data_IF_018819865098
#
_entry.id   IF_018819865098
#
_cell.length_a   1.000
_cell.length_b   1.000
_cell.length_c   1.000
_cell.angle_alpha   90.00
_cell.angle_beta   90.00
_cell.angle_gamma   90.00
#
_symmetry.space_group_name_H-M   'P 1'
#
loop_
_entity.id
_entity.type
_entity.pdbx_description
1 polymer ?
#
# COMPACT_ATOMS: atom_id res chain seq x y z
N UNK A 1 5.84 -20.86 28.08
CA UNK A 1 5.83 -20.64 26.16
C UNK A 1 4.90 -19.95 25.70
N UNK A 2 4.21 -19.35 25.15
CA UNK A 2 3.20 -18.57 24.29
C UNK A 2 3.38 -19.98 23.34
N UNK A 3 1.60 -20.23 23.28
CA UNK A 3 1.81 -21.43 22.14
C UNK A 3 1.91 -20.57 21.19
N UNK A 4 2.48 -21.17 19.59
CA UNK A 4 2.54 -20.69 19.05
C UNK A 4 1.26 -20.81 17.99
N UNK A 5 -0.07 -20.03 17.82
CA UNK A 5 -0.60 -20.36 17.09
C UNK A 5 -0.79 -20.51 15.61
N UNK A 6 -1.18 -21.42 15.08
CA UNK A 6 -0.97 -21.28 13.73
C UNK A 6 -1.50 -19.99 13.19
N UNK A 7 -1.19 -19.59 12.05
CA UNK A 7 -1.32 -18.11 11.02
C UNK A 7 -2.68 -18.83 10.56
N UNK A 8 -3.89 -17.78 10.72
CA UNK A 8 -5.20 -18.15 10.52
C UNK A 8 -5.38 -18.53 8.97
N UNK A 9 -6.11 -19.32 8.13
CA UNK A 9 -6.22 -19.82 6.91
C UNK A 9 -6.71 -18.54 6.06
N UNK A 10 -5.97 -18.06 5.20
CA UNK A 10 -6.62 -16.90 4.16
C UNK A 10 -6.99 -17.95 2.56
N UNK A 11 -7.90 -18.28 2.14
CA UNK A 11 -8.21 -18.73 1.35
C UNK A 11 -8.40 -18.30 0.41
N UNK A 12 -7.48 -19.02 -0.46
CA UNK A 12 -7.59 -18.03 -2.21
C UNK A 12 -7.75 -19.23 -2.97
N UNK A 13 -9.04 -19.05 -3.88
CA UNK A 13 -9.47 -20.74 -5.04
C UNK A 13 -7.79 -20.74 -5.48
N UNK A 14 -7.85 -22.00 -6.05
CA UNK A 14 -7.04 -22.57 -6.75
C UNK A 14 -7.31 -22.27 -8.06
N UNK A 15 -6.22 -21.66 -8.80
CA UNK A 15 -5.94 -21.63 -10.31
C UNK A 15 -4.44 -21.71 -10.58
N UNK A 16 -4.42 -22.37 -11.73
CA UNK A 16 -3.09 -22.62 -12.78
C UNK A 16 -2.55 -21.51 -13.48
N UNK A 17 -3.41 -20.05 -13.29
CA UNK A 17 -3.03 -19.15 -13.93
C UNK A 17 -2.26 -17.50 -13.09
N UNK A 18 -1.74 -17.28 -13.75
CA UNK A 18 -0.79 -16.13 -13.12
C UNK A 18 -0.53 -15.05 -13.94
N UNK A 19 -0.15 -13.36 -13.12
CA UNK A 19 -0.18 -12.48 -13.91
C UNK A 19 1.79 -12.30 -13.46
N UNK A 20 2.11 -11.47 -14.87
CA UNK A 20 3.64 -10.80 -14.49
C UNK A 20 3.64 -8.98 -13.93
N UNK A 21 4.35 -8.96 -12.83
CA UNK A 21 4.15 -7.89 -11.94
C UNK A 21 5.45 -7.20 -11.90
N UNK A 22 5.91 -6.53 -12.28
CA UNK A 22 6.64 -5.36 -12.24
C UNK A 22 6.18 -4.11 -11.20
N UNK A 23 7.37 -3.84 -10.36
CA UNK A 23 6.75 -2.75 -9.45
C UNK A 23 7.65 -1.30 -9.68
N UNK A 24 7.13 -0.29 -10.10
CA UNK A 24 7.85 0.96 -10.76
C UNK A 24 7.60 1.81 -9.19
N UNK A 25 8.87 2.56 -9.16
CA UNK A 25 8.95 3.69 -8.51
C UNK A 25 8.53 4.80 -9.11
N UNK A 26 7.49 5.37 -8.78
CA UNK A 26 6.71 6.68 -9.59
C UNK A 26 8.01 7.92 -9.09
N UNK A 27 8.86 7.81 -8.87
CA UNK A 27 9.70 8.59 -7.98
C UNK A 27 9.13 9.51 -7.60
N UNK A 28 7.60 9.75 -6.90
CA UNK A 28 7.08 10.41 -5.81
C UNK A 28 7.88 10.58 -4.53
N UNK A 29 8.34 11.50 -3.79
CA UNK A 29 8.94 11.67 -2.50
C UNK A 29 8.48 12.61 -1.65
N UNK A 30 7.70 11.53 -0.27
CA UNK A 30 6.75 13.19 0.07
C UNK A 30 7.62 13.13 1.82
N UNK A 31 8.05 14.46 1.88
CA UNK A 31 8.52 14.50 2.99
C UNK A 31 8.22 15.57 4.38
N UNK A 32 8.36 15.91 5.10
CA UNK A 32 8.16 16.68 6.33
C UNK A 32 6.92 16.28 6.91
N UNK A 33 6.09 15.11 6.31
CA UNK A 33 4.86 14.66 6.57
C UNK A 33 4.51 14.16 8.34
N UNK A 34 3.90 14.83 9.25
CA UNK A 34 3.52 14.74 10.71
C UNK A 34 3.17 13.18 10.74
N UNK A 35 3.76 12.48 11.41
CA UNK A 35 3.23 10.88 12.01
C UNK A 35 1.54 11.34 12.11
N UNK A 36 1.60 12.08 13.18
CA UNK A 36 0.16 12.36 13.51
C UNK A 36 -0.59 12.65 12.50
N UNK A 37 -0.68 12.78 10.99
CA UNK A 37 -1.55 13.19 10.23
C UNK A 37 -2.06 11.95 9.65
N UNK A 38 -0.82 10.75 9.51
CA UNK A 38 -1.27 9.49 9.18
C UNK A 38 -1.35 8.78 10.23
N UNK A 39 -0.93 8.60 11.31
CA UNK A 39 -1.01 7.52 12.33
C UNK A 39 -1.09 8.39 13.66
N UNK A 40 -1.64 7.29 14.88
CA UNK A 40 -1.99 7.59 15.85
C UNK A 40 -1.88 6.28 16.87
N UNK A 41 -1.04 6.04 18.43
CA UNK A 41 -1.05 7.48 18.84
C UNK A 41 0.25 8.09 18.43
N UNK A 42 0.98 8.94 18.61
CA UNK A 42 2.01 9.62 18.66
C UNK A 42 3.28 8.87 18.90
N UNK A 43 4.59 9.09 18.79
CA UNK A 43 5.74 8.03 18.96
C UNK A 43 6.67 9.50 19.43
N UNK A 44 7.14 9.46 20.62
CA UNK A 44 8.09 10.44 20.99
C UNK A 44 9.90 9.80 20.24
N UNK A 45 10.63 10.76 19.34
CA UNK A 45 11.37 10.37 18.61
C UNK A 45 10.97 9.71 16.98
N UNK A 46 9.86 10.03 16.62
CA UNK A 46 9.24 9.72 15.60
C UNK A 46 8.81 11.01 14.89
N UNK A 47 8.83 11.90 14.80
CA UNK A 47 7.55 13.46 14.94
C UNK A 47 7.12 13.33 13.33
N UNK A 48 8.06 13.00 12.17
CA UNK A 48 7.87 12.90 10.86
C UNK A 48 7.82 11.38 10.53
N UNK A 49 7.00 11.27 9.42
CA UNK A 49 6.96 9.97 8.96
C UNK A 49 8.87 10.04 7.91
N UNK A 50 9.17 8.88 8.09
CA UNK A 50 10.70 8.41 7.38
C UNK A 50 9.66 9.00 5.67
N UNK A 51 10.58 9.69 4.53
CA UNK A 51 10.11 10.65 3.23
C UNK A 51 9.73 9.01 2.57
N UNK A 52 8.50 8.96 2.47
CA UNK A 52 7.54 8.16 2.16
C UNK A 52 7.60 8.34 -0.03
N UNK A 53 7.94 7.32 -0.13
CA UNK A 53 7.29 6.76 -1.63
C UNK A 53 6.22 6.29 -1.94
N UNK A 54 5.81 6.83 -3.41
CA UNK A 54 4.79 6.10 -3.94
C UNK A 54 4.76 4.82 -4.99
N UNK A 55 4.44 3.73 -4.83
CA UNK A 55 4.55 2.67 -5.74
C UNK A 55 3.82 2.52 -6.95
N UNK A 56 4.14 2.07 -8.14
CA UNK A 56 3.02 2.11 -8.86
C UNK A 56 3.19 0.43 -9.25
N UNK A 57 2.15 -0.63 -10.09
CA UNK A 57 2.19 -1.68 -10.34
C UNK A 57 2.09 -1.97 -11.80
N UNK A 58 2.69 -2.38 -12.36
CA UNK A 58 2.43 -3.29 -13.58
C UNK A 58 1.84 -4.40 -13.72
N UNK A 59 0.93 -4.67 -13.95
CA UNK A 59 0.17 -5.96 -13.98
C UNK A 59 0.06 -6.64 -15.70
N UNK A 60 0.76 -7.51 -15.96
CA UNK A 60 0.86 -8.44 -17.46
C UNK A 60 0.05 -9.57 -17.53
N UNK A 61 -0.94 -9.74 -18.50
CA UNK A 61 -1.69 -10.84 -18.38
C UNK A 61 -1.64 -11.97 -19.39
N UNK A 62 -1.97 -13.45 -19.58
CA UNK A 62 -0.69 -13.90 -20.65
C UNK A 62 -2.11 -13.65 -21.78
N UNK A 63 -3.26 -13.09 -21.22
CA UNK A 63 -4.29 -12.88 -22.56
C UNK A 63 -3.27 -11.03 -23.40
N UNK A 64 -2.62 -10.47 -22.55
CA UNK A 64 -1.80 -9.78 -23.55
C UNK A 64 -2.28 -8.23 -23.16
N UNK A 65 -3.06 -8.55 -21.99
CA UNK A 65 -3.61 -7.02 -21.40
C UNK A 65 -2.81 -6.91 -20.70
N UNK A 66 -2.49 -5.40 -20.55
CA UNK A 66 -1.32 -4.76 -19.25
C UNK A 66 -2.17 -3.89 -18.09
N UNK A 67 -2.15 -3.49 -16.94
CA UNK A 67 -2.82 -2.84 -16.04
C UNK A 67 -2.04 -1.90 -15.33
N UNK A 68 -2.26 -1.01 -14.92
CA UNK A 68 -1.65 0.08 -13.84
C UNK A 68 -2.07 -0.05 -12.59
N UNK A 69 -1.62 -0.29 -11.99
CA UNK A 69 -2.37 -0.40 -10.25
C UNK A 69 -1.57 1.21 -9.77
N UNK A 70 -1.81 2.20 -9.65
CA UNK A 70 -2.20 3.10 -8.96
C UNK A 70 -1.09 4.39 -10.04
N UNK A 71 -0.20 5.28 -9.77
CA UNK A 71 0.62 5.69 -10.49
C UNK A 71 1.19 7.52 -10.48
N UNK A 72 0.77 7.23 -8.61
CA UNK A 72 2.21 8.36 -7.86
C UNK A 72 1.23 9.76 -7.70
N UNK A 73 2.25 10.53 -7.76
CA UNK A 73 1.47 12.15 -7.96
C UNK A 73 1.94 12.43 -9.46
N UNK A 74 1.60 13.43 -9.70
CA UNK A 74 1.94 14.10 -11.25
C UNK A 74 3.22 14.93 -11.12
N UNK A 75 3.77 15.31 -11.67
CA UNK A 75 4.98 16.26 -11.40
C UNK A 75 4.67 17.27 -11.27
N UNK A 76 3.38 17.96 -11.88
CA UNK A 76 2.91 19.49 -11.86
C UNK A 76 1.64 19.08 -11.13
N UNK A 77 1.97 19.08 -9.89
CA UNK A 77 0.39 18.74 -8.99
C UNK A 77 -0.51 19.74 -8.55
N UNK A 78 0.16 20.67 -8.78
CA UNK A 78 -0.25 22.22 -8.95
C UNK A 78 -1.18 22.17 -10.09
N UNK A 79 -1.12 21.39 -11.08
CA UNK A 79 -2.67 21.36 -12.44
C UNK A 79 -3.61 20.76 -11.70
N UNK A 80 -3.27 19.85 -10.71
CA UNK A 80 -4.75 19.29 -9.79
C UNK A 80 -6.00 19.79 -9.36
N UNK A 81 -7.17 19.33 -9.04
CA UNK A 81 -7.45 20.15 -8.67
C UNK A 81 -7.96 20.86 -7.54
N UNK A 82 -8.35 22.54 -7.67
CA UNK A 82 -7.71 23.61 -6.65
C UNK A 82 -8.28 23.09 -5.74
N UNK A 83 -8.91 22.47 -4.86
CA UNK A 83 -9.12 21.46 -3.64
C UNK A 83 -8.16 21.13 -3.12
N UNK A 84 -7.51 19.84 -4.09
CA UNK A 84 -6.24 19.23 -3.77
C UNK A 84 -4.72 20.06 -3.62
N UNK A 85 -4.85 20.78 -4.28
CA UNK A 85 -3.58 22.43 -4.77
C UNK A 85 -3.67 22.85 -3.40
N UNK A 86 -4.66 23.51 -3.33
CA UNK A 86 -4.93 24.56 -2.15
C UNK A 86 -5.01 23.28 -0.30
N UNK A 87 -5.35 22.20 -0.31
CA UNK A 87 -4.95 21.47 0.75
C UNK A 87 -2.98 21.43 0.91
N UNK A 88 -2.82 20.97 -0.33
CA UNK A 88 -1.07 20.51 -0.07
C UNK A 88 -0.65 21.84 0.39
N UNK A 89 -0.52 23.11 -0.59
CA UNK A 89 -0.06 23.84 0.15
C UNK A 89 0.25 24.16 1.39
N UNK A 90 -1.16 23.82 2.18
CA UNK A 90 -1.36 24.68 3.32
C UNK A 90 -0.47 23.16 4.69
N UNK A 91 -0.10 22.46 4.08
CA UNK A 91 0.65 21.57 4.99
C UNK A 91 2.17 21.64 5.43
N UNK A 92 2.71 22.61 4.32
CA UNK A 92 4.00 22.46 4.55
C UNK A 92 4.98 21.65 3.61
N UNK A 93 4.45 20.03 3.21
CA UNK A 93 4.70 19.16 3.17
C UNK A 93 6.07 19.39 2.17
N UNK A 94 7.27 18.29 1.57
CA UNK A 94 8.26 18.57 0.71
C UNK A 94 8.10 17.71 -0.25
N UNK A 95 7.18 17.98 -1.28
CA UNK A 95 6.86 17.08 -2.41
C UNK A 95 7.67 16.97 -4.22
N UNK A 96 8.08 15.78 -3.92
CA UNK A 96 9.03 15.70 -5.18
C UNK A 96 8.97 14.81 -6.11
N UNK A 97 8.64 15.11 -7.85
CA UNK A 97 8.52 14.03 -8.57
C UNK A 97 9.58 14.17 -10.19
N UNK A 98 10.52 13.11 -10.08
CA UNK A 98 11.27 12.99 -10.85
C UNK A 98 10.58 12.92 -11.85
N UNK A 99 10.15 12.25 -12.48
CA UNK A 99 9.73 11.30 -13.72
C UNK A 99 8.14 11.02 -13.60
N UNK A 100 6.79 10.93 -14.12
CA UNK A 100 5.63 10.16 -14.00
C UNK A 100 5.79 8.48 -14.69
N UNK A 101 4.95 7.97 -13.84
CA UNK A 101 5.12 6.59 -14.40
C UNK A 101 5.34 6.36 -15.63
N UNK A 102 4.31 6.97 -16.67
CA UNK A 102 4.26 7.15 -18.24
C UNK A 102 5.59 7.20 -18.33
N UNK A 103 6.40 7.92 -18.37
CA UNK A 103 7.85 8.49 -18.77
C UNK A 103 8.63 7.35 -18.49
N UNK A 104 8.55 6.78 -17.35
CA UNK A 104 9.02 5.73 -16.95
C UNK A 104 8.97 4.37 -17.83
N UNK A 105 7.72 4.30 -18.17
CA UNK A 105 7.63 3.10 -18.88
C UNK A 105 8.04 3.56 -20.41
N UNK A 106 7.71 4.48 -21.04
CA UNK A 106 8.12 5.09 -22.32
C UNK A 106 9.64 4.89 -22.24
N UNK A 107 10.73 5.64 -21.24
CA UNK A 107 11.84 5.76 -21.28
C UNK A 107 12.68 4.01 -21.36
N UNK A 108 11.74 2.76 -21.07
CA UNK A 108 12.08 1.31 -21.34
C UNK A 108 11.04 0.33 -22.36
N UNK A 109 10.56 1.57 -23.30
CA UNK A 109 10.29 1.30 -24.55
C UNK A 109 8.39 0.55 -24.68
N UNK A 110 8.13 0.84 -23.51
CA UNK A 110 6.37 0.69 -23.23
C UNK A 110 5.47 1.71 -23.91
N UNK A 111 4.68 1.51 -24.48
CA UNK A 111 3.76 2.66 -24.88
C UNK A 111 2.57 3.07 -24.63
N UNK A 112 2.07 4.14 -24.44
CA UNK A 112 0.71 4.38 -23.40
C UNK A 112 0.07 3.31 -24.21
N UNK A 113 -0.45 3.19 -25.13
CA UNK A 113 -1.53 2.55 -26.24
C UNK A 113 -1.25 1.49 -25.36
N UNK A 114 -0.38 0.36 -24.94
CA UNK A 114 -0.42 -0.64 -24.84
C UNK A 114 -1.13 -1.06 -23.21
N UNK A 115 -0.94 0.07 -22.55
CA UNK A 115 -1.99 -0.16 -21.27
C UNK A 115 -3.07 0.12 -21.61
N UNK A 116 -3.69 -1.05 -20.97
CA UNK A 116 -5.18 -1.48 -21.11
C UNK A 116 -6.28 -0.60 -20.59
N UNK A 117 -5.61 -0.93 -18.82
CA UNK A 117 -6.43 0.41 -18.11
C UNK A 117 -5.37 0.58 -16.75
N UNK A 118 -6.13 1.35 -16.04
CA UNK A 118 -5.25 1.93 -14.78
C UNK A 118 -6.15 1.87 -13.90
N UNK A 119 -6.37 1.05 -12.81
CA UNK A 119 -6.30 1.14 -11.59
C UNK A 119 -6.32 1.85 -10.62
N UNK A 120 -7.11 2.80 -10.41
CA UNK A 120 -6.97 3.40 -9.07
C UNK A 120 -7.48 2.24 -7.64
N UNK A 121 -6.65 2.12 -6.68
CA UNK A 121 -6.43 1.85 -5.39
C UNK A 121 -7.65 2.58 -4.89
N UNK A 122 -7.75 4.17 -4.84
CA UNK A 122 -8.28 4.89 -4.68
C UNK A 122 -7.90 6.69 -5.18
N UNK A 123 -8.50 7.14 -4.53
CA UNK A 123 -8.71 8.29 -5.93
C UNK A 123 -7.70 9.62 -4.88
N UNK A 124 -7.00 9.74 -4.03
CA UNK A 124 -6.07 10.40 -3.42
C UNK A 124 -5.23 11.20 -4.26
N UNK A 125 -4.38 12.36 -4.39
CA UNK A 125 -3.43 12.80 -5.20
C UNK A 125 -2.27 12.08 -5.54
N UNK A 126 -1.99 11.16 -4.21
CA UNK A 126 -1.01 10.36 -4.14
C UNK A 126 -0.90 9.28 -5.22
N UNK A 127 -1.96 9.29 -5.86
CA UNK A 127 -1.74 7.48 -6.35
C UNK A 127 -2.76 7.65 -7.81
N UNK A 128 -3.10 9.07 -8.11
CA UNK A 128 -4.18 8.89 -9.72
C UNK A 128 -3.26 9.26 -10.35
N UNK A 129 -1.90 9.95 -10.34
CA UNK A 129 -1.50 10.37 -11.74
C UNK A 129 -1.84 11.32 -12.52
N UNK A 130 -1.29 11.09 -14.09
CA UNK A 130 -2.34 12.13 -15.06
C UNK A 130 -3.08 10.90 -15.64
N UNK A 131 -4.16 10.52 -15.79
CA UNK A 131 -5.11 9.47 -16.48
C UNK A 131 -4.28 10.22 -18.31
N UNK A 132 -4.90 11.53 -18.08
CA UNK A 132 -4.98 12.13 -19.24
C UNK A 132 -4.19 11.88 -20.37
N UNK A 133 -2.98 11.87 -20.40
CA UNK A 133 -1.62 11.02 -21.11
C UNK A 133 -1.34 10.30 -21.79
N UNK A 134 -2.83 9.46 -21.03
CA UNK A 134 -2.96 8.03 -21.56
C UNK A 134 -4.15 7.78 -22.65
N UNK A 135 -4.30 7.33 -24.16
CA UNK A 135 -5.16 7.02 -24.62
C UNK A 135 -6.42 7.38 -24.47
N UNK A 136 -7.60 7.53 -25.23
CA UNK A 136 -9.01 7.25 -24.71
C UNK A 136 -9.52 5.75 -24.08
N UNK A 137 -8.58 4.84 -25.25
CA UNK A 137 -8.87 3.23 -25.20
C UNK A 137 -8.61 2.54 -23.96
N UNK A 138 -7.78 3.90 -23.18
CA UNK A 138 -6.82 3.22 -21.34
C UNK A 138 -8.18 3.37 -20.84
N UNK A 139 -8.83 2.15 -20.24
CA UNK A 139 -10.03 2.33 -19.12
C UNK A 139 -9.32 2.82 -17.99
N UNK A 140 -10.00 3.31 -17.21
CA UNK A 140 -10.22 3.73 -15.89
C UNK A 140 -10.77 3.15 -15.11
N UNK A 141 -10.32 2.17 -14.03
CA UNK A 141 -10.79 0.97 -13.13
C UNK A 141 -11.27 2.01 -11.65
N UNK A 142 -12.31 2.13 -10.91
CA UNK A 142 -12.42 2.95 -9.51
C UNK A 142 -13.02 1.74 -8.72
N UNK A 143 -13.01 1.77 -7.06
CA UNK A 143 -13.62 0.97 -6.56
C UNK A 143 -15.41 1.92 -6.51
N UNK A 144 -15.99 1.07 -5.67
CA UNK A 144 -17.65 1.40 -5.37
C UNK A 144 -17.79 2.58 -4.77
N UNK A 145 -18.96 3.27 -5.21
CA UNK A 145 -19.47 4.88 -4.61
C UNK A 145 -18.72 5.91 -5.39
N UNK A 146 -17.24 5.68 -5.94
CA UNK A 146 -16.61 6.92 -6.42
C UNK A 146 -17.90 7.60 -7.50
N UNK A 147 -18.57 7.27 -8.53
CA UNK A 147 -19.21 7.72 -9.18
C UNK A 147 -20.22 8.89 -8.55
N UNK A 148 -20.79 7.99 -7.79
CA UNK A 148 -21.73 8.95 -6.48
C UNK A 148 -21.52 10.12 -5.94
N UNK A 149 -20.14 9.84 -5.21
CA UNK A 149 -19.30 10.88 -4.61
C UNK A 149 -18.31 12.19 -5.14
N UNK A 150 -17.80 11.27 -6.24
CA UNK A 150 -16.68 12.26 -6.61
C UNK A 150 -17.09 13.01 -8.58
N UNK A 151 -18.06 12.39 -8.78
CA UNK A 151 -18.98 13.13 -10.18
C UNK A 151 -19.85 13.98 -9.83
N UNK A 152 -20.29 15.11 -10.67
CA UNK A 152 -19.21 15.35 -11.73
C UNK A 152 -17.67 16.16 -11.22
N UNK A 153 -17.09 15.76 -11.69
CA UNK A 153 -15.47 16.21 -11.52
C UNK A 153 -15.08 17.83 -11.48
N UNK A 154 -14.28 18.34 -11.20
CA UNK A 154 -13.38 19.57 -11.60
C UNK A 154 -13.27 19.93 -12.89
N UNK A 155 -14.00 21.23 -13.50
CA UNK A 155 -13.92 22.47 -13.24
C UNK A 155 -15.63 22.05 -12.50
N UNK A 156 -16.51 21.66 -13.53
CA UNK A 156 -17.99 21.36 -13.04
C UNK A 156 -18.51 21.44 -11.89
N UNK A 157 -17.74 20.37 -11.02
CA UNK A 157 -17.91 20.54 -9.53
C UNK A 157 -16.13 21.21 -8.71
N UNK A 158 -16.61 22.26 -8.80
CA UNK A 158 -15.34 23.14 -7.87
C UNK A 158 -15.12 22.51 -6.60
N UNK A 159 -15.67 21.62 -5.88
CA UNK A 159 -15.57 20.91 -4.76
C UNK A 159 -14.81 19.83 -4.95
N UNK A 160 -14.86 19.22 -6.20
CA UNK A 160 -14.62 17.47 -6.28
C UNK A 160 -12.97 17.64 -6.64
N UNK A 161 -12.09 16.55 -5.72
CA UNK A 161 -10.64 16.53 -5.49
C UNK A 161 -10.16 15.62 -7.41
N UNK A 162 -11.54 15.47 -7.86
CA UNK A 162 -11.04 14.84 -9.39
C UNK A 162 -11.21 15.39 -10.43
N UNK A 163 -10.07 15.55 -11.47
CA UNK A 163 -11.06 16.45 -12.69
C UNK A 163 -11.45 15.66 -13.94
N UNK A 164 -12.21 16.28 -14.20
CA UNK A 164 -13.04 15.95 -15.86
C UNK A 164 -12.22 15.19 -16.76
N UNK A 165 -10.55 16.16 -16.90
CA UNK A 165 -9.98 16.03 -17.73
C UNK A 165 -8.84 14.22 -17.41
N UNK A 166 -9.15 13.98 -15.88
CA UNK A 166 -8.68 12.76 -15.69
C UNK A 166 -9.67 11.80 -16.14
N UNK A 167 -10.92 11.87 -16.55
CA UNK A 167 -11.68 11.07 -17.01
C UNK A 167 -12.56 10.80 -18.39
N UNK A 168 -11.69 11.90 -19.39
CA UNK A 168 -12.35 12.49 -20.45
C UNK A 168 -12.16 11.64 -21.38
N UNK A 169 -12.72 10.97 -22.12
CA UNK A 169 -13.12 10.68 -23.02
C UNK A 169 -13.02 8.97 -23.03
N UNK A 170 -12.53 8.52 -21.81
CA UNK A 170 -12.32 7.15 -21.67
C UNK A 170 -13.79 6.03 -20.93
N UNK A 171 -13.49 4.97 -20.90
CA UNK A 171 -14.64 4.05 -20.07
C UNK A 171 -13.98 4.31 -18.99
N UNK A 172 -14.82 4.62 -17.96
CA UNK A 172 -14.61 4.61 -16.35
C UNK A 172 -15.84 3.48 -16.17
N UNK A 173 -15.03 2.45 -15.24
CA UNK A 173 -15.21 1.08 -14.39
C UNK A 173 -15.68 1.16 -13.45
N UNK A 174 -16.46 1.70 -12.50
CA UNK A 174 -16.86 1.29 -11.67
C UNK A 174 -17.11 -0.04 -10.99
N UNK A 175 -16.02 -0.62 -9.82
CA UNK A 175 -16.30 -2.17 -9.50
C UNK A 175 -17.59 -2.14 -8.71
N UNK A 176 -18.68 -3.44 -8.83
CA UNK A 176 -19.21 -3.74 -8.33
C UNK A 176 -18.95 -5.04 -7.96
N UNK A 177 -18.62 -5.16 -6.15
CA UNK A 177 -18.66 -6.28 -5.48
C UNK A 177 -19.68 -7.36 -5.77
N UNK A 178 -19.94 -9.17 -5.92
CA UNK A 178 -20.94 -9.57 -5.19
C UNK A 178 -20.24 -10.55 -3.99
N UNK A 179 -21.11 -11.39 -3.67
CA UNK A 179 -20.96 -12.06 -2.60
C UNK A 179 -20.45 -13.12 -2.59
N UNK A 180 -20.37 -13.93 -4.08
CA UNK A 180 -20.25 -15.12 -4.77
C UNK A 180 -18.45 -15.69 -4.64
N UNK A 181 -17.27 -14.43 -4.69
CA UNK A 181 -16.30 -14.80 -4.73
C UNK A 181 -15.11 -13.41 -3.64
N UNK A 182 -14.90 -14.33 -2.70
CA UNK A 182 -14.00 -14.12 -1.34
C UNK A 182 -12.30 -14.32 -1.52
N UNK A 183 -11.77 -13.61 -0.69
CA UNK A 183 -10.31 -13.64 -0.85
C UNK A 183 -10.15 -13.82 0.66
N UNK A 184 -9.95 -14.54 1.60
CA UNK A 184 -9.79 -14.45 3.10
C UNK A 184 -11.59 -14.31 3.26
N UNK A 185 -11.29 -13.30 4.46
CA UNK A 185 -12.59 -12.00 4.43
C UNK A 185 -12.81 -11.48 3.74
N UNK A 186 -12.26 -10.46 2.94
CA UNK A 186 -12.42 -9.47 1.64
C UNK A 186 -13.53 -9.92 0.54
N UNK A 187 -14.61 -9.72 0.45
CA UNK A 187 -14.72 -9.17 -0.91
C UNK A 187 -14.18 -9.63 -2.02
N UNK A 188 -14.47 -10.13 -3.48
CA UNK A 188 -13.42 -9.85 -4.27
C UNK A 188 -14.04 -10.19 -5.79
N UNK A 189 -13.14 -9.63 -6.70
CA UNK A 189 -13.46 -9.97 -8.39
C UNK A 189 -12.03 -10.32 -8.76
N UNK A 190 -12.30 -11.55 -9.56
CA UNK A 190 -11.89 -12.05 -10.63
C UNK A 190 -11.59 -11.01 -11.54
N UNK A 191 -10.93 -10.28 -11.61
CA UNK A 191 -10.33 -9.24 -12.87
C UNK A 191 -10.58 -10.13 -14.32
N UNK A 192 -9.60 -11.23 -14.37
CA UNK A 192 -9.44 -11.73 -15.61
C UNK A 192 -10.17 -12.87 -15.99
N UNK A 193 -11.11 -13.27 -14.62
CA UNK A 193 -12.14 -14.68 -14.95
C UNK A 193 -11.71 -15.79 -14.53
N UNK A 194 -9.73 -15.87 -14.22
CA UNK A 194 -9.21 -17.14 -14.33
C UNK A 194 -7.93 -17.45 -12.72
N UNK A 195 -8.53 -16.67 -12.08
CA UNK A 195 -7.60 -16.56 -10.84
C UNK A 195 -6.55 -16.57 -10.52
N UNK A 196 -5.92 -15.36 -11.46
CA UNK A 196 -4.58 -14.79 -11.54
C UNK A 196 -4.23 -13.42 -11.02
N UNK A 197 -5.52 -12.90 -10.95
CA UNK A 197 -5.72 -11.28 -10.27
C UNK A 197 -6.86 -10.95 -9.95
N UNK A 198 -6.93 -10.43 -8.20
CA UNK A 198 -8.11 -10.32 -7.74
C UNK A 198 -7.92 -8.84 -7.53
N UNK A 199 -9.16 -7.75 -7.78
CA UNK A 199 -9.85 -7.13 -7.22
C UNK A 199 -10.31 -7.11 -5.82
N UNK A 200 -9.81 -6.36 -4.42
CA UNK A 200 -10.50 -7.07 -3.30
C UNK A 200 -11.26 -5.59 -3.07
N UNK A 201 -12.31 -5.88 -2.17
CA UNK A 201 -12.98 -4.73 -1.19
C UNK A 201 -12.34 -4.58 0.12
N UNK A 202 -11.34 -3.21 -0.04
CA UNK A 202 -10.57 -2.54 1.45
C UNK A 202 -11.13 -1.17 1.64
N UNK A 203 -12.61 -1.42 1.89
CA UNK A 203 -13.49 -0.24 2.41
C UNK A 203 -12.32 0.53 3.58
N UNK A 204 -12.96 1.55 3.87
CA UNK A 204 -12.56 2.56 5.18
C UNK A 204 -11.20 3.59 4.84
N UNK A 205 -10.22 3.71 4.06
CA UNK A 205 -9.86 4.95 4.22
C UNK A 205 -10.39 5.74 3.12
N UNK A 206 -10.41 5.71 2.18
CA UNK A 206 -11.82 6.76 1.11
C UNK A 206 -12.65 5.71 0.50
N UNK A 207 -14.00 6.32 0.66
CA UNK A 207 -14.63 5.75 -0.48
C UNK A 207 -14.36 5.03 -2.05
N UNK A 208 -14.68 3.78 -1.45
CA UNK A 208 -14.41 2.73 -3.50
C UNK A 208 -12.86 2.92 -3.20
N UNK A 209 -12.20 2.50 -1.64
CA UNK A 209 -10.92 2.28 -1.67
C UNK A 209 -10.80 0.73 -2.03
N UNK A 210 -9.78 0.08 -2.85
CA UNK A 210 -9.33 -1.19 -3.57
C UNK A 210 -8.24 -1.71 -2.97
N UNK A 211 -8.04 -3.04 -3.16
CA UNK A 211 -6.95 -3.62 -2.85
C UNK A 211 -6.72 -4.74 -4.13
N UNK A 212 -5.37 -4.71 -4.63
CA UNK A 212 -4.83 -6.03 -5.60
C UNK A 212 -4.10 -7.07 -4.93
N UNK A 213 -4.71 -8.28 -5.26
CA UNK A 213 -4.08 -9.95 -5.29
C UNK A 213 -3.62 -10.24 -6.45
N UNK A 214 -2.06 -10.58 -6.59
CA UNK A 214 -1.36 -10.94 -7.71
C UNK A 214 -1.38 -12.37 -7.42
N UNK A 215 -1.54 -13.42 -8.13
CA UNK A 215 -0.94 -14.47 -7.94
C UNK A 215 0.40 -14.55 -8.89
N UNK A 216 1.40 -14.82 -8.38
CA UNK A 216 2.69 -14.83 -9.29
C UNK A 216 3.81 -15.97 -9.59
N UNK A 217 3.02 -16.96 -8.87
CA UNK A 217 3.84 -18.57 -9.16
C UNK A 217 2.39 -19.49 -8.37
N UNK A 218 2.64 -20.88 -9.18
CA UNK A 218 1.72 -21.82 -8.91
C UNK A 218 2.06 -22.87 -8.45
N UNK A 219 3.64 -23.22 -8.44
CA UNK A 219 4.32 -24.08 -7.77
C UNK A 219 5.31 -24.05 -6.79
N UNK A 220 5.39 -23.32 -5.68
CA UNK A 220 4.18 -23.14 -4.94
C UNK A 220 3.28 -21.93 -5.47
N UNK A 221 1.93 -22.06 -4.67
CA UNK A 221 1.55 -20.44 -4.98
C UNK A 221 2.08 -19.56 -4.05
N UNK A 222 2.20 -18.53 -5.08
CA UNK A 222 3.09 -17.46 -4.05
C UNK A 222 1.63 -15.78 -4.68
N UNK A 223 1.81 -15.25 -4.31
CA UNK A 223 1.10 -13.88 -4.14
C UNK A 223 1.92 -12.75 -3.95
N UNK A 224 1.44 -11.53 -4.47
CA UNK A 224 1.66 -10.11 -4.27
C UNK A 224 0.28 -9.24 -3.79
N UNK A 225 0.40 -8.57 -2.38
CA UNK A 225 -0.77 -7.83 -1.92
C UNK A 225 -0.50 -6.54 -2.32
N UNK A 226 -1.23 -5.61 -3.04
CA UNK A 226 -1.33 -4.15 -3.32
C UNK A 226 -2.17 -3.59 -2.11
N UNK A 227 -1.40 -2.71 -1.49
CA UNK A 227 -2.51 -2.41 -0.70
C UNK A 227 -2.85 -1.36 -0.03
N UNK A 228 -2.67 -0.51 -1.42
CA UNK A 228 -3.06 0.91 -1.41
C UNK A 228 -3.12 1.95 -0.06
N UNK A 229 -3.56 2.57 0.55
CA UNK A 229 -3.02 3.36 1.91
C UNK A 229 -4.36 2.51 2.60
N UNK A 230 -4.10 1.26 2.40
CA UNK A 230 -4.74 0.40 3.60
C UNK A 230 -4.17 0.48 5.10
N UNK A 231 -2.54 0.68 4.34
CA UNK A 231 -1.41 1.00 5.66
C UNK A 231 -0.44 2.09 4.55
N UNK A 232 -0.24 3.00 5.46
CA UNK A 232 0.91 4.02 4.99
C UNK A 232 2.09 3.86 5.72
N UNK A 233 2.10 2.61 6.39
CA UNK A 233 3.73 2.11 7.14
C UNK A 233 3.31 1.34 7.83
N UNK A 234 4.72 0.12 8.14
CA UNK A 234 4.21 -1.25 8.33
C UNK A 234 3.87 -1.28 10.02
N UNK A 235 4.12 -0.36 10.71
CA UNK A 235 3.44 -0.45 11.74
C UNK A 235 2.09 -0.05 12.36
N UNK A 236 1.08 0.19 10.82
CA UNK A 236 -0.39 -0.18 11.08
C UNK A 236 -1.07 -1.15 11.01
N UNK A 237 -0.01 -2.00 10.45
CA UNK A 237 -0.62 -3.82 10.17
C UNK A 237 0.64 -4.92 11.03
N UNK A 238 1.07 -4.23 11.39
CA UNK A 238 2.47 -5.10 12.74
C UNK A 238 2.88 -4.55 13.79
N UNK A 239 3.05 -5.40 14.91
CA UNK A 239 3.14 -6.96 15.06
C UNK A 239 0.98 -7.17 15.05
N UNK A 240 0.79 -8.00 14.79
CA UNK A 240 -0.55 -8.50 14.82
C UNK A 240 -1.20 -10.02 15.67
N UNK A 241 -1.94 -10.49 16.08
CA UNK A 241 -2.95 -11.66 16.48
C UNK A 241 -1.91 -12.77 16.27
N UNK A 242 -1.46 -13.02 14.39
CA UNK A 242 -1.28 -13.42 13.50
C UNK A 242 0.23 -13.83 13.56
N UNK A 243 0.97 -12.28 13.73
CA UNK A 243 2.25 -12.18 13.10
C UNK A 243 2.99 -11.89 14.14
N UNK A 244 4.06 -12.27 15.44
CA UNK A 244 4.36 -11.39 15.98
C UNK A 244 6.41 -11.06 15.61
N UNK A 245 6.66 -9.92 16.55
CA UNK A 245 8.25 -9.62 16.28
C UNK A 245 9.03 -11.09 16.71
N UNK A 246 10.26 -11.53 15.61
CA UNK A 246 10.68 -12.46 16.08
C UNK A 246 11.69 -12.49 17.08
N UNK A 247 11.66 -13.10 18.28
CA UNK A 247 12.64 -12.87 19.56
C UNK A 247 14.15 -12.34 18.79
N UNK A 248 15.17 -12.97 18.24
CA UNK A 248 16.25 -12.64 17.87
C UNK A 248 16.33 -11.60 16.87
N UNK A 249 15.10 -10.57 16.37
CA UNK A 249 15.14 -9.78 15.68
C UNK A 249 16.28 -8.51 16.01
N UNK A 250 17.32 -8.82 15.03
CA UNK A 250 18.18 -7.08 14.95
C UNK A 250 18.45 -6.24 13.64
N UNK A 251 17.17 -5.24 13.98
CA UNK A 251 17.54 -4.18 12.33
C UNK A 251 18.49 -2.68 12.85
N UNK A 252 19.39 -2.98 13.85
CA UNK A 252 19.54 -1.73 14.53
C UNK A 252 21.08 -1.93 13.67
N UNK A 253 21.56 -0.74 13.55
CA UNK A 253 22.68 -0.66 12.37
C UNK A 253 23.50 0.63 13.00
N UNK A 254 24.93 0.75 14.18
CA UNK A 254 25.07 -0.51 14.52
C UNK A 254 24.66 -1.50 15.05
N UNK A 255 25.03 -3.04 15.03
CA UNK A 255 23.84 -4.14 16.16
C UNK A 255 24.46 -3.56 17.31
N UNK A 256 23.16 -3.13 18.33
CA UNK A 256 23.85 -2.94 19.44
C UNK A 256 24.37 -4.07 20.43
N UNK A 257 25.55 -3.99 20.84
CA UNK A 257 26.12 -5.20 21.06
C UNK A 257 25.83 -4.99 22.69
N UNK A 258 25.26 -3.59 23.31
CA UNK A 258 25.02 -3.30 24.38
C UNK A 258 23.67 -3.44 24.94
N UNK A 259 22.80 -4.67 24.93
CA UNK A 259 21.13 -4.93 24.88
C UNK A 259 21.56 -5.95 26.06
N UNK A 260 20.92 -5.41 27.34
CA UNK A 260 20.60 -6.52 28.35
C UNK A 260 19.53 -7.48 28.02
N UNK A 261 18.57 -6.72 27.08
CA UNK A 261 17.61 -8.16 26.56
C UNK A 261 17.48 -8.36 25.11
N UNK A 262 16.90 -9.00 24.81
CA UNK A 262 17.30 -10.18 23.20
C UNK A 262 16.15 -9.48 22.67
N UNK A 263 16.57 -8.83 20.83
CA UNK A 263 15.70 -8.37 19.80
C UNK A 263 14.17 -7.97 20.46
N UNK A 264 13.15 -8.95 20.36
CA UNK A 264 11.66 -8.17 20.25
C UNK A 264 11.46 -7.64 22.02
N UNK A 265 12.36 -7.92 22.82
CA UNK A 265 11.75 -7.36 24.49
C UNK A 265 12.12 -6.07 23.97
N UNK A 266 12.64 -4.89 23.41
CA UNK A 266 12.68 -3.83 23.27
C UNK A 266 11.49 -3.12 22.86
N UNK A 267 10.89 -4.04 21.49
CA UNK A 267 9.74 -3.18 21.40
C UNK A 267 8.04 -3.58 21.86
N UNK A 268 8.34 -4.69 22.67
CA UNK A 268 7.21 -4.64 23.90
C UNK A 268 7.49 -3.89 24.98
N UNK A 269 8.56 -3.49 25.14
CA UNK A 269 8.76 -2.11 26.36
C UNK A 269 8.15 -1.19 25.33
N UNK A 270 8.45 -0.95 24.57
CA UNK A 270 7.81 0.53 23.49
C UNK A 270 6.66 0.44 23.07
N UNK A 271 5.97 -0.23 23.17
CA UNK A 271 4.30 -1.10 22.87
C UNK A 271 3.88 -0.38 24.64
N UNK A 272 4.44 -1.23 25.25
CA UNK A 272 4.09 -1.01 26.60
C UNK A 272 3.83 0.50 27.36
N UNK A 273 4.99 1.13 26.94
CA UNK A 273 4.89 2.71 27.50
C UNK A 273 4.04 3.10 26.63
N UNK A 274 3.23 2.54 25.50
CA UNK A 274 2.79 3.57 24.70
C UNK A 274 1.03 3.18 25.10
N UNK A 275 0.84 1.76 26.22
CA UNK A 275 -0.28 1.63 27.11
C UNK A 275 -0.91 0.53 25.45
N UNK A 276 -0.07 -0.33 24.68
CA UNK A 276 -0.14 -0.91 23.81
C UNK A 276 0.49 -2.58 23.85
N UNK A 277 -0.42 -3.94 23.36
CA UNK A 277 0.27 -4.84 23.77
C UNK A 277 1.23 -5.51 22.15
N UNK A 278 1.58 -6.00 22.93
CA UNK A 278 2.63 -6.71 21.99
C UNK A 278 2.46 -7.29 20.99
N UNK A 279 0.91 -7.57 20.59
CA UNK A 279 0.21 -8.42 19.49
C UNK A 279 -0.55 -7.24 18.56
N UNK A 280 -0.51 -6.05 18.92
CA UNK A 280 -1.35 -5.06 18.01
C UNK A 280 -0.21 -4.17 17.64
N UNK A 281 -0.56 -3.84 16.47
CA UNK A 281 0.22 -2.83 15.69
C UNK A 281 0.76 -1.17 16.75
N UNK A 282 2.16 -0.91 15.71
CA UNK A 282 2.32 0.02 16.65
C UNK A 282 1.62 1.28 16.35
N UNK A 283 0.95 1.42 15.30
CA UNK A 283 0.07 2.61 15.39
C UNK A 283 -1.69 2.02 14.84
N UNK A 284 -2.50 2.90 15.07
CA UNK A 284 -3.64 2.76 14.09
C UNK A 284 -3.63 3.80 13.18
N UNK A 285 -5.13 3.84 12.35
CA UNK A 285 -4.54 4.46 11.70
C UNK A 285 -5.32 6.68 11.91
N UNK A 286 -4.71 7.19 11.35
CA UNK A 286 -5.02 8.99 11.88
C UNK A 286 -5.90 9.21 10.74
N UNK A 287 -5.75 8.89 9.82
CA UNK A 287 -6.34 9.90 8.52
C UNK A 287 -7.43 8.96 8.05
N UNK A 288 -8.38 8.65 7.85
CA UNK A 288 -9.43 8.17 6.81
C UNK A 288 -10.56 8.85 6.94
N UNK A 289 -11.82 8.03 5.56
CA UNK A 289 -13.27 8.48 6.07
C UNK A 289 -13.81 7.86 6.92
N UNK A 290 -13.72 6.21 7.22
CA UNK A 290 -14.17 5.33 8.46
C UNK A 290 -13.20 5.14 9.17
N UNK A 291 -12.50 5.31 10.18
CA UNK A 291 -11.08 4.85 10.98
C UNK A 291 -11.63 3.41 11.53
N UNK A 292 -12.74 3.09 12.04
CA UNK A 292 -13.58 1.69 12.18
C UNK A 292 -13.27 1.02 10.97
N UNK A 293 -13.69 1.26 10.28
CA UNK A 293 -13.95 0.30 9.13
C UNK A 293 -12.27 -0.03 8.64
N UNK A 294 -11.67 1.07 8.56
CA UNK A 294 -10.24 1.00 8.51
C UNK A 294 -9.48 -0.10 9.09
N UNK A 295 -9.70 0.19 10.36
CA UNK A 295 -8.84 -0.85 11.39
C UNK A 295 -9.54 -2.33 11.35
N UNK A 296 -10.55 -2.67 11.12
CA UNK A 296 -11.70 -3.85 10.48
C UNK A 296 -10.81 -4.04 9.06
N UNK A 297 -10.13 -3.52 8.11
CA UNK A 297 -10.15 -4.07 7.02
C UNK A 297 -9.06 -4.57 7.01
N UNK A 298 -7.93 -3.58 8.07
CA UNK A 298 -6.34 -3.65 8.51
C UNK A 298 -6.40 -5.29 9.19
N UNK A 299 -7.27 -5.35 9.86
CA UNK A 299 -8.18 -6.87 10.50
C UNK A 299 -7.33 -8.22 9.37
N UNK A 300 -8.47 -7.70 8.69
CA UNK A 300 -8.29 -9.02 7.32
C UNK A 300 -6.98 -8.82 6.91
N UNK A 301 -6.34 -7.83 6.05
CA UNK A 301 -5.19 -8.26 5.68
C UNK A 301 -4.49 -8.67 6.67
N UNK A 302 -4.24 -8.67 8.18
CA UNK A 302 -3.22 -9.14 8.81
C UNK A 302 -3.33 -10.92 8.84
N UNK A 303 -4.54 -10.99 8.32
CA UNK A 303 -4.70 -12.48 8.38
C UNK A 303 -3.86 -13.06 6.58
N UNK A 304 -3.84 -12.38 5.69
CA UNK A 304 -2.73 -12.22 4.90
C UNK A 304 -1.47 -11.76 4.55
N UNK A 305 -1.15 -11.02 5.55
CA UNK A 305 0.23 -10.77 6.19
C UNK A 305 0.72 -11.56 6.39
N UNK A 306 0.30 -12.51 7.58
CA UNK A 306 1.14 -13.62 8.22
C UNK A 306 0.99 -14.86 7.53
N UNK A 307 0.61 -14.99 6.36
CA UNK A 307 1.02 -16.19 5.78
C UNK A 307 2.34 -16.00 4.38
N UNK A 308 3.54 -16.83 5.15
CA UNK A 308 4.65 -17.19 4.16
C UNK A 308 4.40 -16.86 2.50
N UNK A 309 3.50 -16.94 2.08
CA UNK A 309 3.41 -17.09 0.56
C UNK A 309 2.55 -15.99 0.01
N UNK A 310 2.30 -14.85 0.67
CA UNK A 310 1.49 -13.41 0.47
C UNK A 310 3.04 -12.46 0.84
N UNK A 311 2.92 -11.60 0.15
CA UNK A 311 3.75 -10.44 0.29
C UNK A 311 3.27 -9.41 0.57
N UNK A 312 3.37 -8.09 1.32
CA UNK A 312 2.64 -6.88 0.97
C UNK A 312 4.29 -6.36 0.76
N UNK A 313 4.44 -5.83 0.22
CA UNK A 313 5.83 -5.04 -0.55
C UNK A 313 6.48 -4.48 -0.13
N UNK A 314 7.99 -3.97 0.14
CA UNK A 314 8.56 -2.46 0.57
C UNK A 314 9.86 -2.64 -0.75
N UNK A 315 11.33 -2.93 -0.53
CA UNK A 315 12.52 -2.86 -1.44
C UNK A 315 12.29 -4.44 -2.07
N UNK A 316 12.14 -3.88 -3.52
CA UNK A 316 12.14 -4.78 -4.08
C UNK A 316 13.14 -4.76 -5.48
N UNK A 317 13.23 -5.41 -6.46
CA UNK A 317 13.75 -5.06 -7.58
C UNK A 317 12.88 -4.31 -8.46
N UNK A 318 12.94 -2.89 -9.15
CA UNK A 318 12.03 -1.87 -9.66
C UNK A 318 12.08 -2.40 -11.41
N UNK A 319 10.65 -1.86 -11.71
CA UNK A 319 10.87 -1.96 -13.25
C UNK A 319 12.13 -1.38 -14.05
N UNK A 320 12.51 -2.06 -15.57
CA UNK A 320 11.63 -3.34 -15.87
C UNK A 320 11.83 -4.36 -15.24
N UNK A 321 12.52 -4.77 -13.99
CA UNK A 321 12.69 -6.34 -13.75
C UNK A 321 10.90 -6.88 -13.20
N UNK A 322 10.89 -8.21 -13.19
CA UNK A 322 9.89 -9.05 -12.81
C UNK A 322 9.81 -9.13 -10.96
N UNK A 323 8.49 -9.23 -10.42
CA UNK A 323 8.10 -9.30 -9.24
C UNK A 323 8.34 -10.88 -8.93
N UNK A 324 7.86 -11.43 -9.84
CA UNK A 324 7.04 -12.52 -9.65
C UNK A 324 7.44 -13.75 -8.54
N UNK A 325 9.19 -13.68 -8.98
CA UNK A 325 10.00 -14.42 -7.95
C UNK A 325 10.65 -14.36 -6.76
N UNK A 326 9.64 -13.27 -5.75
CA UNK A 326 10.21 -12.34 -5.12
C UNK A 326 10.34 -13.45 -3.78
N UNK A 327 9.47 -14.42 -3.92
CA UNK A 327 10.07 -15.70 -2.41
C UNK A 327 11.05 -16.40 -2.48
N UNK A 328 11.64 -16.90 -3.99
CA UNK A 328 13.05 -17.40 -4.09
C UNK A 328 14.15 -16.46 -3.75
N UNK A 329 14.10 -15.00 -3.80
CA UNK A 329 14.53 -13.20 -3.96
C UNK A 329 14.87 -13.83 -2.25
N UNK A 330 13.69 -14.44 -1.59
CA UNK A 330 13.63 -13.90 0.02
C UNK A 330 13.11 -12.36 0.69
N UNK A 331 12.57 -11.56 -0.58
CA UNK A 331 12.25 -10.44 -0.22
C UNK A 331 11.56 -10.10 0.84
N UNK A 332 10.13 -10.92 0.80
CA UNK A 332 9.19 -10.64 2.31
C UNK A 332 10.08 -10.71 3.60
N UNK A 333 11.02 -11.99 3.73
CA UNK A 333 12.00 -11.78 4.89
C UNK A 333 13.05 -10.78 5.23
N UNK A 334 13.59 -10.07 4.25
CA UNK A 334 14.16 -9.09 4.24
C UNK A 334 13.28 -7.78 4.55
N UNK A 335 12.16 -7.38 4.25
CA UNK A 335 11.51 -6.42 4.00
C UNK A 335 9.84 -6.25 5.18
N UNK A 336 9.59 -7.53 5.75
CA UNK A 336 8.50 -7.45 6.87
C UNK A 336 8.74 -6.75 7.73
N UNK A 337 10.02 -6.33 8.61
CA UNK A 337 10.10 -5.90 9.88
C UNK A 337 11.34 -4.61 9.34
N UNK A 338 11.20 -4.31 8.41
CA UNK A 338 12.50 -2.98 8.24
C UNK A 338 11.94 -2.16 8.57
N UNK A 339 10.74 -1.71 8.50
CA UNK A 339 10.17 -0.67 9.28
C UNK A 339 10.79 -0.50 10.57
N UNK A 340 11.07 -1.25 11.33
CA UNK A 340 11.12 -0.62 12.79
C UNK A 340 12.89 -0.51 12.82
N UNK A 341 13.24 0.33 11.48
CA UNK A 341 14.78 0.97 11.55
C UNK A 341 14.31 2.34 11.97
N UNK A 342 12.94 2.79 11.48
CA UNK A 342 12.41 4.11 11.57
C UNK A 342 12.21 4.43 12.96
N UNK A 343 11.82 3.45 14.08
CA UNK A 343 11.82 4.09 15.41
C UNK A 343 13.07 3.95 16.07
N UNK A 344 14.55 3.66 15.34
CA UNK A 344 15.70 4.02 16.30
C UNK A 344 15.42 5.16 17.15
N UNK A 345 15.61 6.18 16.86
CA UNK A 345 15.56 7.31 17.80
C UNK A 345 14.60 7.11 19.13
N UNK A 346 13.37 6.57 18.75
CA UNK A 346 12.54 6.77 19.81
C UNK A 346 12.65 5.54 21.09
N UNK A 347 13.54 4.28 20.16
CA UNK A 347 14.24 3.32 21.35
C UNK A 347 15.76 4.04 21.64
N UNK A 348 16.19 5.13 21.47
CA UNK A 348 17.15 5.40 22.04
C UNK A 348 16.26 6.65 23.28
N UNK A 349 16.08 7.26 22.78
CA UNK A 349 14.74 8.55 24.14
C UNK A 349 14.12 7.46 25.38
N UNK A 350 13.84 6.07 24.80
CA UNK A 350 12.87 4.84 25.83
C UNK A 350 13.85 4.45 26.58
N UNK A 351 15.33 4.19 26.32
CA UNK A 351 16.57 4.37 27.00
C UNK A 351 16.74 5.00 27.96
N UNK A 352 17.30 6.05 27.80
CA UNK A 352 17.58 7.45 28.49
C UNK A 352 16.03 7.62 29.87
N UNK A 353 15.31 7.47 29.29
CA UNK A 353 14.46 7.47 30.32
C UNK A 353 14.09 5.83 31.63
N UNK A 354 14.67 5.37 31.47
CA UNK A 354 14.86 3.71 32.11
C UNK A 354 15.99 4.17 33.35
N UNK A 355 16.96 4.81 32.98
CA UNK A 355 18.11 5.01 33.84
C UNK A 355 17.84 6.05 35.03
N UNK A 356 16.92 6.46 34.71
CA UNK A 356 16.77 7.84 35.90
C UNK A 356 16.03 7.34 36.93
#
# INVERSE_FOLDING_TARGET
MACKRSPPEFHIPASPNTVNIRIIDSTTRIGKLALEFLMEPPMNGMQYMPIIPSWSFLIEHGSGKKLLFDMGVPKDWRKMAPVVVKSLESHGWDINVDKEVIDILSGHGLAADEISGIIWSHWHWDHIGDPSRFPSSTELIVGPGFSDHLLPGYPKNPDSPVRESDLSARNLREIRFSNDVKIGRFRALDFFGDGSFYLLDTPGHTIGHLGGLARTTTNPNTFIFMGGDLCHHGGEIRPSNHLQIPSDINILDPPNTNLPCPGAAIYDRLQASRNRSSNQPFFDPGMASDIEETKNTISKAQEADSQGNICLLGIADLFPLSANEWKKHNWRQKTLWAFLQDFSSALKLLRENEHC
#
